data_IF_147249101027
#
_entry.id   IF_147249101027
#
_cell.length_a   1.000
_cell.length_b   1.000
_cell.length_c   1.000
_cell.angle_alpha   90.00
_cell.angle_beta   90.00
_cell.angle_gamma   90.00
#
_symmetry.space_group_name_H-M   'P 1'
#
loop_
_entity.id
_entity.type
_entity.pdbx_description
1 polymer ?
#
# COMPACT_ATOMS: atom_id res chain seq x y z
N UNK A 1 -10.13 25.55 0.77
CA UNK A 1 -10.50 24.14 -0.65
C UNK A 1 -9.59 23.33 -0.82
N UNK A 2 -8.28 23.80 -1.08
CA UNK A 2 -6.96 22.84 -1.41
C UNK A 2 -6.45 21.85 -0.17
N UNK A 3 -6.69 22.07 0.93
CA UNK A 3 -6.02 21.40 2.13
C UNK A 3 -6.94 20.77 2.77
N UNK A 4 -8.29 20.44 2.56
CA UNK A 4 -9.50 19.76 2.74
C UNK A 4 -9.32 18.58 1.44
N UNK A 5 -9.30 19.22 0.30
CA UNK A 5 -8.86 18.41 -0.73
C UNK A 5 -7.91 16.89 -0.52
N UNK A 6 -6.67 17.28 -0.13
CA UNK A 6 -5.53 16.82 -0.11
C UNK A 6 -5.85 15.83 1.19
N UNK A 7 -6.14 16.42 2.26
CA UNK A 7 -6.72 15.43 3.64
C UNK A 7 -7.45 14.00 3.19
N UNK A 8 -8.71 14.36 2.50
CA UNK A 8 -9.48 13.59 2.06
C UNK A 8 -8.56 12.39 1.01
N UNK A 9 -7.84 13.00 0.36
CA UNK A 9 -7.04 12.51 -0.90
C UNK A 9 -5.87 11.45 0.11
N UNK A 10 -5.11 11.97 1.12
CA UNK A 10 -4.20 11.07 2.44
C UNK A 10 -5.29 9.96 2.44
N UNK A 11 -6.11 10.59 3.84
CA UNK A 11 -6.96 9.05 4.09
C UNK A 11 -7.81 8.35 3.23
N UNK A 12 -7.50 8.35 1.63
CA UNK A 12 -7.98 7.43 0.81
C UNK A 12 -7.09 6.82 0.67
N UNK A 13 -5.67 7.54 0.57
CA UNK A 13 -4.23 6.51 0.39
C UNK A 13 -4.01 5.60 1.06
N UNK A 14 -4.04 5.67 2.50
CA UNK A 14 -3.72 5.27 3.78
C UNK A 14 -4.96 3.92 3.71
N UNK A 15 -5.99 4.20 3.32
CA UNK A 15 -7.28 3.08 3.37
C UNK A 15 -6.63 1.98 2.36
N UNK A 16 -6.57 2.51 1.39
CA UNK A 16 -5.76 1.90 -0.13
C UNK A 16 -4.60 1.05 0.24
N UNK A 17 -4.27 1.12 1.17
CA UNK A 17 -2.56 0.90 1.18
C UNK A 17 -2.88 -0.72 2.30
N UNK A 18 -3.96 -0.13 3.13
CA UNK A 18 -4.48 -1.35 4.14
C UNK A 18 -4.66 -2.33 3.68
N UNK A 19 -5.65 -2.08 2.51
CA UNK A 19 -6.61 -2.84 1.83
C UNK A 19 -5.97 -3.73 1.03
N UNK A 20 -5.03 -3.17 0.32
CA UNK A 20 -3.67 -4.10 -0.33
C UNK A 20 -3.17 -4.88 0.79
N UNK A 21 -2.31 -4.70 1.78
CA UNK A 21 -1.92 -5.32 2.71
C UNK A 21 -2.81 -6.68 3.09
N UNK A 22 -4.02 -6.25 3.65
CA UNK A 22 -4.89 -7.26 3.87
C UNK A 22 -5.72 -8.38 2.71
N UNK A 23 -5.21 -7.84 1.73
CA UNK A 23 -5.29 -8.97 0.55
C UNK A 23 -4.33 -9.45 0.53
N UNK A 24 -2.75 -9.07 0.42
CA UNK A 24 -1.83 -9.77 0.54
C UNK A 24 -1.59 -11.39 1.69
N UNK A 25 -2.36 -10.42 3.34
CA UNK A 25 -2.14 -11.45 3.79
C UNK A 25 -3.14 -12.97 3.74
N UNK A 26 -4.26 -12.77 3.00
CA UNK A 26 -5.37 -13.15 2.21
C UNK A 26 -4.88 -14.36 1.32
N UNK A 27 -3.65 -13.42 0.19
CA UNK A 27 -2.99 -14.40 -0.67
C UNK A 27 -1.97 -15.74 0.15
N UNK A 28 -1.17 -14.87 1.25
CA UNK A 28 -0.23 -16.03 1.53
C UNK A 28 -1.01 -16.68 2.59
N UNK A 29 -2.34 -16.84 3.21
CA UNK A 29 -3.12 -18.02 3.87
C UNK A 29 -3.65 -18.95 2.39
N UNK A 30 -4.41 -18.32 1.06
CA UNK A 30 -4.93 -19.24 0.16
C UNK A 30 -3.26 -19.95 -0.11
N UNK A 31 -2.33 -19.26 -0.69
CA UNK A 31 -1.09 -20.02 -0.79
C UNK A 31 -0.73 -21.49 0.55
N UNK A 32 -0.65 -21.25 1.90
CA UNK A 32 -0.40 -21.98 2.31
C UNK A 32 -1.06 -23.63 2.14
N UNK A 33 -2.65 -22.98 2.21
CA UNK A 33 -3.81 -24.04 2.05
C UNK A 33 -3.73 -24.80 0.86
N UNK A 34 -3.19 -24.28 -0.37
CA UNK A 34 -2.80 -24.91 -1.70
C UNK A 34 -1.69 -26.09 -1.55
N UNK A 35 -1.15 -25.41 -0.62
CA UNK A 35 0.70 -26.14 -0.16
C UNK A 35 0.10 -27.84 0.63
N UNK A 36 -0.74 -27.01 1.67
CA UNK A 36 -1.44 -28.41 2.58
C UNK A 36 -2.02 -29.58 2.00
N UNK A 37 -2.98 -29.17 0.99
CA UNK A 37 -4.49 -29.80 0.14
C UNK A 37 -2.96 -30.99 -0.75
N UNK A 38 -2.58 -30.72 -1.20
CA UNK A 38 -1.16 -31.06 -1.75
C UNK A 38 -0.72 -31.65 -1.51
N UNK A 39 0.17 -31.38 -0.31
CA UNK A 39 1.04 -32.72 0.63
C UNK A 39 -0.08 -33.45 1.18
N UNK A 40 -1.19 -33.19 1.58
CA UNK A 40 -2.28 -34.38 2.24
C UNK A 40 -2.57 -35.54 1.14
N UNK A 41 -2.38 -35.00 -0.04
CA UNK A 41 -3.04 -35.82 -1.58
C UNK A 41 -2.14 -36.18 -2.15
N UNK A 42 -0.82 -36.13 -1.38
CA UNK A 42 0.32 -36.47 -2.31
C UNK A 42 0.76 -38.30 -2.77
N UNK A 43 0.20 -38.59 -1.30
CA UNK A 43 -0.12 -40.26 -0.63
C UNK A 43 -0.55 -41.06 -1.85
N UNK A 44 -1.89 -40.45 -2.36
CA UNK A 44 -2.45 -40.58 -3.17
C UNK A 44 -1.97 -40.88 -5.02
N UNK A 45 -1.26 -40.03 -5.26
CA UNK A 45 -0.77 -39.47 -6.79
C UNK A 45 0.35 -40.73 -6.75
N UNK A 46 -0.14 -41.16 -8.05
CA UNK A 46 1.55 -42.24 -7.98
C UNK A 46 1.37 -42.13 -9.70
N UNK A 47 2.64 -42.29 -10.10
CA UNK A 47 3.41 -42.03 -11.69
C UNK A 47 2.96 -40.79 -12.24
N UNK A 48 2.99 -40.76 -13.18
CA UNK A 48 2.91 -39.51 -14.09
C UNK A 48 1.86 -37.81 -13.18
N UNK A 49 0.74 -38.69 -12.65
CA UNK A 49 -0.60 -37.57 -11.68
C UNK A 49 0.87 -37.07 -11.10
N UNK A 50 1.21 -37.74 -9.72
CA UNK A 50 2.04 -36.75 -9.04
C UNK A 50 3.15 -35.95 -9.61
N UNK A 51 3.95 -36.10 -10.53
CA UNK A 51 4.89 -35.47 -11.08
C UNK A 51 3.96 -33.91 -11.86
N UNK A 52 2.84 -34.42 -12.74
CA UNK A 52 2.43 -33.33 -12.61
C UNK A 52 1.39 -32.09 -11.67
N UNK A 53 1.30 -32.88 -10.48
CA UNK A 53 0.43 -31.78 -9.66
C UNK A 53 1.81 -31.34 -8.76
N UNK A 54 2.72 -31.92 -8.42
CA UNK A 54 4.17 -31.29 -8.23
C UNK A 54 4.43 -29.83 -8.87
N UNK A 55 4.61 -30.45 -10.11
CA UNK A 55 4.74 -29.14 -11.03
C UNK A 55 3.82 -28.12 -10.78
N UNK A 56 2.47 -28.04 -10.90
CA UNK A 56 1.14 -27.32 -10.18
C UNK A 56 1.82 -26.57 -9.28
N UNK A 57 1.72 -27.47 -8.27
CA UNK A 57 2.06 -26.33 -6.45
C UNK A 57 3.22 -25.60 -6.71
N UNK A 58 4.20 -26.36 -7.62
CA UNK A 58 5.29 -25.38 -7.58
C UNK A 58 5.03 -24.46 -8.50
N UNK A 59 4.56 -24.36 -9.70
CA UNK A 59 3.72 -22.85 -10.40
C UNK A 59 3.10 -21.88 -9.48
N UNK A 60 2.51 -22.51 -8.85
CA UNK A 60 1.60 -21.80 -7.97
C UNK A 60 1.76 -20.97 -7.19
N UNK A 61 3.55 -21.81 -5.93
CA UNK A 61 4.35 -21.70 -5.27
C UNK A 61 4.92 -20.15 -5.71
N UNK A 62 5.69 -20.33 -7.00
CA UNK A 62 5.77 -19.31 -8.09
C UNK A 62 5.35 -17.79 -7.70
N UNK A 63 4.15 -18.53 -8.51
CA UNK A 63 2.93 -17.50 -8.71
C UNK A 63 2.61 -16.58 -7.48
N UNK A 64 2.46 -17.32 -7.01
CA UNK A 64 2.19 -16.92 -5.03
C UNK A 64 2.92 -15.81 -4.31
N UNK A 65 4.59 -15.91 -5.30
CA UNK A 65 5.54 -15.18 -4.58
C UNK A 65 5.75 -13.94 -5.57
N UNK A 66 4.94 -14.19 -6.49
CA UNK A 66 5.18 -12.46 -7.42
C UNK A 66 3.99 -11.62 -7.10
N UNK A 67 2.86 -12.24 -6.92
CA UNK A 67 1.74 -11.80 -6.20
C UNK A 67 2.34 -10.97 -4.87
N UNK A 68 2.58 -11.35 -4.53
CA UNK A 68 2.95 -11.33 -2.77
C UNK A 68 4.19 -9.32 -3.14
N UNK A 69 4.78 -9.81 -4.08
CA UNK A 69 5.98 -8.68 -4.20
C UNK A 69 4.93 -7.58 -4.74
N UNK A 70 4.12 -7.89 -5.82
CA UNK A 70 3.76 -7.06 -6.37
C UNK A 70 2.74 -6.22 -5.56
N UNK A 71 2.34 -7.12 -4.74
CA UNK A 71 1.29 -6.39 -3.48
C UNK A 71 2.17 -5.45 -2.73
N UNK A 72 3.41 -6.28 -2.41
CA UNK A 72 4.16 -5.45 -1.40
C UNK A 72 4.67 -3.88 -1.94
N UNK A 73 4.69 -3.85 -3.11
CA UNK A 73 5.45 -2.67 -3.66
C UNK A 73 4.56 -1.90 -3.87
N UNK A 74 2.68 -2.15 -4.45
CA UNK A 74 1.93 -1.20 -4.47
C UNK A 74 1.93 -0.42 -3.05
N UNK A 75 1.46 -1.46 -1.91
CA UNK A 75 1.36 -0.80 -0.58
C UNK A 75 2.64 -0.28 0.10
N UNK A 76 4.02 0.01 -0.24
CA UNK A 76 5.09 0.43 -0.12
C UNK A 76 4.71 2.05 -1.21
N UNK A 77 4.16 1.89 -2.20
CA UNK A 77 4.09 3.15 -2.97
C UNK A 77 2.80 3.90 -2.92
N UNK A 78 1.74 3.38 -1.99
CA UNK A 78 0.90 4.29 -1.69
C UNK A 78 0.90 5.11 -0.58
N UNK A 79 1.90 4.22 0.75
CA UNK A 79 2.45 4.87 1.98
C UNK A 79 3.35 6.19 1.93
N UNK A 80 4.46 5.51 0.61
CA UNK A 80 5.35 7.22 0.05
C UNK A 80 4.32 8.05 -0.46
N UNK A 81 3.63 7.75 -1.44
CA UNK A 81 2.68 8.68 -2.00
C UNK A 81 1.77 9.40 -0.80
N UNK A 82 1.44 8.99 0.25
CA UNK A 82 0.44 9.45 1.44
C UNK A 82 1.45 10.19 2.11
N UNK A 83 2.74 10.18 2.17
CA UNK A 83 3.67 10.26 2.71
C UNK A 83 4.28 12.28 2.49
N UNK A 84 4.16 11.79 0.94
CA UNK A 84 4.61 12.84 0.02
C UNK A 84 3.13 13.85 0.04
N UNK A 85 2.31 13.71 0.20
CA UNK A 85 1.13 14.41 -0.06
C UNK A 85 0.81 15.16 1.47
N UNK A 86 1.11 14.67 3.18
CA UNK A 86 1.34 15.13 3.70
C UNK A 86 2.50 16.42 4.58
N UNK A 87 3.66 15.77 3.79
CA UNK A 87 4.82 16.81 3.54
C UNK A 87 4.43 17.92 2.70
N UNK A 88 4.00 18.15 1.96
CA UNK A 88 2.99 18.84 1.03
C UNK A 88 2.49 20.02 1.86
N UNK A 89 1.37 19.21 2.52
CA UNK A 89 0.56 20.18 3.09
C UNK A 89 1.37 21.04 4.08
N UNK A 90 2.08 19.86 5.22
CA UNK A 90 2.46 20.75 5.93
C UNK A 90 3.63 22.16 5.92
N UNK A 91 4.74 21.86 4.38
CA UNK A 91 5.26 23.19 3.81
C UNK A 91 4.03 24.18 3.43
N UNK A 92 3.37 23.84 2.81
CA UNK A 92 1.99 24.61 2.13
C UNK A 92 1.20 26.01 3.80
N UNK A 93 1.21 25.04 4.48
CA UNK A 93 0.58 25.22 5.48
C UNK A 93 1.53 26.47 6.58
N UNK A 94 2.59 25.59 6.88
CA UNK A 94 4.23 27.08 7.49
C UNK A 94 4.31 27.95 6.31
N UNK A 95 4.21 27.63 5.02
CA UNK A 95 4.10 28.98 4.28
C UNK A 95 3.37 29.97 4.39
N UNK A 96 2.04 29.81 4.21
CA UNK A 96 0.50 31.03 4.73
C UNK A 96 0.72 31.19 5.99
N UNK A 97 1.31 30.68 6.52
CA UNK A 97 1.55 31.12 8.10
C UNK A 97 2.53 32.37 8.25
N UNK A 98 3.57 32.03 7.40
CA UNK A 98 4.81 33.25 7.32
C UNK A 98 4.18 33.91 6.58
N UNK A 99 3.83 34.00 5.26
CA UNK A 99 2.91 35.44 4.79
C UNK A 99 1.92 35.79 5.37
N UNK A 100 0.89 35.52 6.04
CA UNK A 100 0.00 35.87 7.30
C UNK A 100 0.66 36.63 8.41
N UNK A 101 1.52 36.21 9.09
CA UNK A 101 2.26 37.13 9.76
C UNK A 101 3.02 38.18 9.20
N UNK A 102 3.72 38.04 8.22
CA UNK A 102 4.37 39.09 7.33
C UNK A 102 3.29 39.91 6.81
N UNK A 103 2.10 39.94 6.78
CA UNK A 103 1.01 40.90 6.12
C UNK A 103 0.31 41.68 7.32
N UNK A 104 0.14 40.76 8.37
CA UNK A 104 -0.56 41.57 9.44
C UNK A 104 0.54 42.78 10.35
N UNK A 105 1.63 41.93 10.28
CA UNK A 105 2.84 43.15 10.69
C UNK A 105 3.24 44.58 9.53
N UNK A 106 2.72 44.61 8.97
CA UNK A 106 3.29 45.57 7.94
C UNK A 106 2.25 47.00 7.60
N UNK A 107 1.40 46.68 8.15
CA UNK A 107 0.35 47.64 8.25
C UNK A 107 0.06 48.30 9.78
N UNK A 108 1.06 48.17 11.17
CA UNK A 108 1.14 49.07 12.46
C UNK A 108 1.95 49.88 12.03
N UNK A 109 2.92 50.75 11.15
CA UNK A 109 4.08 51.72 10.89
C UNK A 109 3.87 52.35 9.72
N UNK A 110 2.80 53.05 9.38
CA UNK A 110 2.08 53.77 8.52
C UNK A 110 1.52 55.22 9.33
N UNK A 111 2.50 56.13 9.35
CA UNK A 111 2.02 57.51 10.11
C UNK A 111 0.84 58.23 9.50
N UNK A 112 0.03 58.60 10.69
CA UNK A 112 -1.10 59.11 10.53
C UNK A 112 -1.18 60.38 9.45
#
# INVERSE_FOLDING_TARGET
MAEQQLKSESGVLAKASQTVDTHRAEQNAIGQRVQNAAAESQSGWQGQGAAAVAQVVQQYGEDNRRIDQALSRLSDSLKTTDQSYLSTEAESAAGAQRVGANAGGGYHNLPA
#
